data_IF_629046766244
#
_entry.id   IF_629046766244
#
_cell.length_a   1.000
_cell.length_b   1.000
_cell.length_c   1.000
_cell.angle_alpha   90.00
_cell.angle_beta   90.00
_cell.angle_gamma   90.00
#
_symmetry.space_group_name_H-M   'P 1'
#
loop_
_entity.id
_entity.type
_entity.pdbx_description
1 polymer ?
#
# COMPACT_ATOMS: atom_id res chain seq x y z
N UNK A 1 11.50 23.42 15.35
CA UNK A 1 11.82 23.73 14.31
C UNK A 1 11.05 23.13 13.47
N UNK A 2 10.32 21.88 13.34
CA UNK A 2 9.35 21.60 12.53
C UNK A 2 7.46 22.37 12.52
N UNK A 3 7.42 22.37 13.42
CA UNK A 3 6.10 23.04 14.31
C UNK A 3 5.72 23.94 13.26
N UNK A 4 6.72 24.61 14.11
CA UNK A 4 6.66 26.18 13.64
C UNK A 4 6.18 26.07 11.79
N UNK A 5 7.33 25.26 11.21
CA UNK A 5 7.18 25.31 9.89
C UNK A 5 5.86 24.82 9.42
N UNK A 6 5.09 23.80 9.66
CA UNK A 6 3.63 23.12 9.48
C UNK A 6 2.65 24.32 10.11
N UNK A 7 2.52 25.20 11.03
CA UNK A 7 1.99 26.12 11.27
C UNK A 7 2.14 27.42 10.09
N UNK A 8 3.31 28.20 9.88
CA UNK A 8 3.49 29.55 8.78
C UNK A 8 3.17 28.96 7.67
N UNK A 9 3.23 27.63 6.81
CA UNK A 9 2.95 27.34 5.74
C UNK A 9 1.42 27.16 5.88
N UNK A 10 0.80 26.80 6.46
CA UNK A 10 -0.63 26.87 7.04
C UNK A 10 -1.25 27.80 6.93
N UNK A 11 -0.24 29.13 7.55
CA UNK A 11 -1.08 30.51 8.10
C UNK A 11 -1.01 31.06 6.85
N UNK A 12 0.12 30.93 6.00
CA UNK A 12 -0.24 31.48 4.69
C UNK A 12 -0.91 30.99 3.70
N UNK A 13 -1.14 29.80 3.72
CA UNK A 13 -2.11 29.11 2.74
C UNK A 13 -3.80 29.67 2.97
N UNK A 14 -4.30 29.63 4.22
CA UNK A 14 -5.76 30.10 5.06
C UNK A 14 -5.50 31.49 4.62
N UNK A 15 -4.28 32.19 5.14
CA UNK A 15 -4.42 34.09 4.67
C UNK A 15 -4.96 34.38 3.28
N UNK A 16 -4.13 33.89 2.12
CA UNK A 16 -4.52 34.16 1.18
C UNK A 16 -5.34 33.51 0.20
N UNK A 17 -5.84 32.33 0.67
CA UNK A 17 -7.28 31.21 0.45
C UNK A 17 -8.81 32.51 1.01
N UNK A 18 -8.33 33.14 2.11
CA UNK A 18 -9.56 33.96 2.63
C UNK A 18 -9.20 35.51 1.90
N UNK A 19 -8.25 36.09 1.43
CA UNK A 19 -8.00 37.46 0.86
C UNK A 19 -8.77 37.22 -0.25
N UNK A 20 -8.69 36.45 -1.30
CA UNK A 20 -9.35 35.62 -2.22
C UNK A 20 -10.85 35.52 -1.93
N UNK A 21 -11.51 35.70 -1.07
CA UNK A 21 -13.06 35.08 -0.48
C UNK A 21 -12.69 33.36 -1.21
N UNK A 22 -12.07 32.94 -1.39
CA UNK A 22 -12.50 31.56 -1.97
C UNK A 22 -12.77 30.70 -0.19
N UNK A 23 -13.68 29.38 -0.75
CA UNK A 23 -13.90 28.43 0.06
C UNK A 23 -13.02 27.40 0.24
N UNK A 24 -12.84 26.32 1.01
CA UNK A 24 -11.97 25.55 0.70
C UNK A 24 -12.36 24.35 -0.02
N UNK A 25 -13.85 24.24 -0.80
CA UNK A 25 -14.30 23.71 -1.97
C UNK A 25 -13.71 23.62 -3.09
N UNK A 26 -14.03 25.42 -3.21
CA UNK A 26 -13.17 26.38 -3.87
C UNK A 26 -12.21 25.72 -4.45
N UNK A 27 -10.99 25.25 -3.34
CA UNK A 27 -9.81 25.37 -3.64
C UNK A 27 -9.15 23.85 -3.96
N UNK A 28 -10.07 23.20 -3.49
CA UNK A 28 -10.25 21.22 -3.38
C UNK A 28 -10.54 21.04 -4.73
N UNK A 29 -11.73 21.40 -5.35
CA UNK A 29 -12.36 21.59 -6.56
C UNK A 29 -13.03 20.57 -6.72
N UNK A 30 -12.00 19.16 -7.45
CA UNK A 30 -12.40 17.60 -7.55
C UNK A 30 -12.34 16.47 -6.18
N UNK A 31 -11.60 17.08 -5.48
CA UNK A 31 -10.95 16.47 -4.24
C UNK A 31 -9.91 15.10 -4.28
N UNK A 32 -9.56 15.35 -6.33
CA UNK A 32 -9.00 14.05 -6.68
C UNK A 32 -7.24 14.35 -5.80
N UNK A 33 -6.69 15.37 -6.26
CA UNK A 33 -5.43 16.12 -5.42
C UNK A 33 -5.10 16.29 -3.95
N UNK A 34 -6.23 17.22 -3.87
CA UNK A 34 -6.06 17.29 -2.30
C UNK A 34 -8.24 17.40 -1.85
N UNK A 35 -7.99 16.71 -0.88
CA UNK A 35 -9.49 16.96 0.34
C UNK A 35 -9.60 18.36 0.83
N UNK A 36 -10.98 18.60 1.35
CA UNK A 36 -11.43 19.75 2.29
C UNK A 36 -10.42 19.29 3.26
N UNK A 37 -10.86 18.13 3.95
CA UNK A 37 -10.15 17.56 5.42
C UNK A 37 -8.63 18.07 5.42
N UNK A 38 -7.91 17.24 3.97
CA UNK A 38 -6.53 17.86 4.21
C UNK A 38 -6.16 18.73 4.08
N UNK A 39 -6.45 19.55 3.06
CA UNK A 39 -5.99 21.05 3.14
C UNK A 39 -6.87 21.80 4.75
N UNK A 40 -7.96 21.53 5.28
CA UNK A 40 -8.66 21.97 6.37
C UNK A 40 -7.25 21.69 7.71
N UNK A 41 -6.56 20.59 7.70
CA UNK A 41 -5.43 20.08 8.02
C UNK A 41 -4.02 20.96 8.32
N UNK A 42 -3.74 21.24 6.87
CA UNK A 42 -2.48 21.88 6.32
C UNK A 42 -3.04 23.28 7.11
N UNK A 43 -3.93 24.14 6.42
CA UNK A 43 -4.66 25.28 6.84
C UNK A 43 -4.10 25.61 8.85
N UNK A 44 -4.59 24.57 9.78
CA UNK A 44 -3.94 24.11 11.06
C UNK A 44 -2.83 23.88 11.33
N UNK A 45 -1.71 23.90 10.92
CA UNK A 45 -0.60 23.53 11.04
C UNK A 45 -0.70 22.08 11.43
N UNK A 46 -1.76 21.01 11.33
CA UNK A 46 -1.32 19.92 11.67
C UNK A 46 -0.65 18.86 10.75
N UNK A 47 -0.87 18.95 9.62
CA UNK A 47 -0.05 18.20 8.38
C UNK A 47 0.58 18.96 7.38
N UNK A 48 1.68 18.09 6.93
CA UNK A 48 2.68 18.70 6.37
C UNK A 48 1.92 18.45 4.89
N UNK A 49 2.09 19.25 3.65
CA UNK A 49 1.42 18.64 2.32
C UNK A 49 3.24 18.06 2.12
N UNK A 50 2.60 17.20 0.82
CA UNK A 50 4.12 16.89 0.09
C UNK A 50 3.91 18.37 -1.19
N UNK A 51 5.37 18.26 -1.63
CA UNK A 51 5.58 19.15 -3.08
C UNK A 51 4.58 19.35 -3.91
N UNK A 52 3.87 18.18 -4.51
CA UNK A 52 2.67 17.88 -5.34
C UNK A 52 1.42 18.86 -4.65
N UNK A 53 1.14 18.18 -3.59
CA UNK A 53 0.06 18.66 -2.98
C UNK A 53 0.12 20.51 -2.91
N UNK A 54 1.50 20.72 -2.60
CA UNK A 54 1.66 22.20 -2.19
C UNK A 54 1.82 23.18 -3.32
N UNK A 55 2.42 22.38 -4.87
CA UNK A 55 2.35 22.87 -6.33
C UNK A 55 0.65 23.31 -6.50
N UNK A 56 -0.07 22.44 -6.28
CA UNK A 56 -1.55 22.07 -6.82
C UNK A 56 -2.18 23.32 -5.95
N UNK A 57 -2.54 23.34 -4.76
CA UNK A 57 -2.29 24.74 -3.44
C UNK A 57 -2.27 26.17 -4.30
N UNK A 58 -1.17 26.01 -4.58
CA UNK A 58 0.03 27.20 -5.59
C UNK A 58 -0.77 27.84 -6.39
N UNK A 59 -1.01 26.74 -7.37
CA UNK A 59 -1.74 26.74 -8.12
C UNK A 59 -3.11 27.24 -8.70
N UNK A 60 -3.98 26.96 -7.86
CA UNK A 60 -5.14 27.24 -7.56
C UNK A 60 -4.99 28.90 -6.59
N UNK A 61 -4.42 28.78 -6.02
CA UNK A 61 -4.05 30.34 -5.58
C UNK A 61 -3.48 31.49 -6.53
N UNK A 62 -2.79 31.05 -7.84
CA UNK A 62 -2.08 31.88 -8.34
C UNK A 62 -1.17 32.44 -7.82
N UNK A 63 -0.52 32.10 -6.97
CA UNK A 63 0.76 32.42 -6.31
C UNK A 63 2.19 31.71 -6.30
N UNK A 64 3.11 32.27 -6.14
CA UNK A 64 4.35 31.16 -6.37
C UNK A 64 3.89 30.16 -5.11
N UNK A 65 5.11 28.90 -5.51
CA UNK A 65 5.36 27.98 -4.35
C UNK A 65 6.44 28.33 -3.37
N UNK A 66 7.29 29.47 -3.44
CA UNK A 66 8.03 30.18 -2.96
C UNK A 66 7.53 31.37 -1.99
N UNK A 67 6.32 31.75 -2.00
CA UNK A 67 5.70 32.55 -1.65
C UNK A 67 5.04 31.69 -0.24
N UNK A 68 4.34 30.76 -0.92
CA UNK A 68 3.82 29.69 0.33
C UNK A 68 4.88 29.48 0.97
N UNK A 69 6.05 28.75 0.58
CA UNK A 69 7.23 28.03 1.17
C UNK A 69 8.29 29.14 2.49
N UNK A 70 7.97 30.36 1.38
CA UNK A 70 9.11 31.29 2.25
C UNK A 70 10.31 30.98 2.11
N UNK A 71 10.89 31.30 3.34
CA UNK A 71 12.55 30.54 3.92
C UNK A 71 12.51 28.94 4.09
N UNK A 72 11.63 28.63 3.97
CA UNK A 72 11.38 27.25 4.74
C UNK A 72 11.79 26.26 3.10
N UNK A 73 12.52 24.84 4.06
CA UNK A 73 13.15 24.49 3.36
C UNK A 73 12.15 22.22 3.36
N UNK A 74 11.56 21.68 2.59
CA UNK A 74 10.82 21.00 3.03
C UNK A 74 12.07 19.80 2.31
N UNK A 75 13.31 19.69 2.37
CA UNK A 75 13.79 18.42 2.18
C UNK A 75 13.99 17.40 3.41
N UNK A 76 13.32 16.43 2.44
CA UNK A 76 13.40 15.01 3.34
C UNK A 76 14.85 14.41 3.64
N UNK A 77 15.63 13.96 4.36
CA UNK A 77 16.86 13.50 4.76
C UNK A 77 16.80 12.31 3.81
N UNK A 78 18.07 12.31 2.85
CA UNK A 78 18.50 10.55 2.35
C UNK A 78 17.76 9.38 2.93
N UNK A 79 18.77 9.68 3.93
CA UNK A 79 18.66 9.18 5.14
C UNK A 79 17.39 8.14 5.01
N UNK A 80 15.81 8.99 5.99
CA UNK A 80 15.02 8.44 5.73
C UNK A 80 14.52 7.91 4.58
N UNK A 81 14.85 8.28 2.80
CA UNK A 81 14.49 7.25 1.95
C UNK A 81 15.26 5.75 2.39
N UNK A 82 16.49 5.34 2.27
CA UNK A 82 17.10 4.33 2.76
C UNK A 82 16.38 3.63 3.70
N UNK A 83 15.95 4.23 4.40
CA UNK A 83 15.36 3.37 5.73
C UNK A 83 14.47 3.09 5.45
N UNK A 84 13.41 3.92 4.50
CA UNK A 84 11.96 3.51 3.97
C UNK A 84 12.21 2.33 2.86
N UNK A 85 13.25 2.43 1.69
CA UNK A 85 13.59 1.47 1.12
C UNK A 85 13.80 -0.04 1.61
N UNK A 86 14.59 0.12 2.88
CA UNK A 86 15.17 -0.95 3.38
C UNK A 86 13.67 -1.90 4.52
N UNK A 87 12.90 -1.54 4.59
CA UNK A 87 11.62 -1.06 5.59
C UNK A 87 10.77 -2.33 4.79
N UNK A 88 10.41 -1.32 3.22
CA UNK A 88 9.72 -1.82 2.31
C UNK A 88 10.30 -3.42 1.71
N UNK A 89 11.95 -3.08 1.21
CA UNK A 89 11.85 -4.55 0.30
C UNK A 89 12.43 -6.20 1.75
N UNK A 90 12.32 -5.71 2.68
CA UNK A 90 12.56 -6.99 3.42
C UNK A 90 11.41 -7.42 3.75
N UNK A 91 11.01 -9.30 3.48
CA UNK A 91 9.95 -10.08 3.51
C UNK A 91 10.14 -10.33 4.80
N UNK A 92 8.75 -10.31 5.45
CA UNK A 92 8.76 -10.78 6.76
C UNK A 92 8.02 -12.81 6.75
N UNK A 93 7.58 -12.86 6.13
CA UNK A 93 6.81 -14.23 5.89
C UNK A 93 6.04 -14.68 6.66
N UNK A 94 5.60 -13.71 7.51
CA UNK A 94 4.54 -14.09 9.06
C UNK A 94 5.53 -14.18 9.80
N UNK A 95 7.17 -14.57 10.13
CA UNK A 95 7.48 -14.68 10.86
C UNK A 95 7.98 -13.65 12.27
N UNK A 96 7.19 -13.63 12.97
CA UNK A 96 7.21 -12.57 13.97
C UNK A 96 8.08 -11.88 14.91
N UNK A 97 9.81 -12.44 14.78
CA UNK A 97 10.82 -11.75 15.45
C UNK A 97 11.25 -11.32 14.04
N UNK A 98 11.06 -11.79 12.60
CA UNK A 98 11.47 -10.38 11.41
C UNK A 98 10.01 -9.09 11.58
N UNK A 99 8.92 -9.58 12.02
CA UNK A 99 7.90 -8.66 12.48
C UNK A 99 8.45 -7.68 13.38
N UNK A 100 8.76 -7.96 14.86
CA UNK A 100 9.07 -7.37 15.80
C UNK A 100 10.96 -6.92 15.08
N UNK A 101 11.54 -7.02 14.76
CA UNK A 101 12.53 -6.25 14.04
C UNK A 101 11.97 -4.88 12.99
N UNK A 102 11.26 -5.60 12.57
CA UNK A 102 10.28 -3.94 11.39
C UNK A 102 9.98 -3.20 12.31
N UNK A 103 8.87 -3.41 12.96
CA UNK A 103 8.38 -2.76 14.34
C UNK A 103 9.24 -2.15 15.04
N UNK A 104 10.30 -2.22 15.49
CA UNK A 104 11.44 -1.79 15.88
C UNK A 104 11.87 -0.58 14.84
N UNK A 105 12.15 -1.04 13.79
CA UNK A 105 12.76 -0.18 12.36
C UNK A 105 12.13 1.15 12.34
N UNK A 106 10.49 1.16 12.67
CA UNK A 106 9.25 1.83 12.62
C UNK A 106 9.83 3.14 13.74
N UNK A 107 9.77 2.15 14.67
CA UNK A 107 9.54 2.72 15.73
C UNK A 107 10.65 4.57 15.32
N UNK A 108 12.20 3.88 15.34
CA UNK A 108 13.29 4.55 15.18
C UNK A 108 12.82 5.71 13.88
N UNK A 109 11.98 5.14 13.08
CA UNK A 109 11.76 6.19 12.03
C UNK A 109 10.87 7.06 12.44
N UNK A 110 9.70 7.13 13.27
CA UNK A 110 9.23 7.98 13.86
C UNK A 110 10.00 8.79 15.16
N UNK A 111 10.84 8.50 15.93
CA UNK A 111 11.77 9.32 16.75
C UNK A 111 12.50 10.16 16.39
N UNK A 112 13.23 9.90 14.42
CA UNK A 112 13.89 10.75 14.05
C UNK A 112 13.48 11.76 12.99
N UNK A 113 12.52 11.39 12.50
CA UNK A 113 11.61 12.20 11.17
C UNK A 113 10.18 11.93 11.01
N UNK A 114 9.47 12.10 11.92
CA UNK A 114 7.74 12.11 12.36
C UNK A 114 7.62 13.81 12.18
N UNK A 115 8.35 14.65 12.07
CA UNK A 115 8.08 16.16 12.56
C UNK A 115 8.71 16.92 11.16
N UNK A 116 8.66 16.22 10.03
CA UNK A 116 9.41 16.74 9.48
C UNK A 116 9.23 16.00 7.94
N UNK A 117 8.54 15.08 8.20
CA UNK A 117 7.46 14.03 7.35
C UNK A 117 5.96 14.34 6.44
N UNK A 118 5.93 14.74 5.32
CA UNK A 118 4.26 14.98 5.27
C UNK A 118 3.28 13.88 5.29
N UNK A 119 2.54 14.24 5.15
CA UNK A 119 1.04 13.47 5.70
C UNK A 119 1.16 12.05 5.19
N UNK A 120 1.57 12.13 3.62
CA UNK A 120 1.36 10.90 2.81
C UNK A 120 2.50 10.19 3.21
N UNK A 121 3.73 10.49 3.93
CA UNK A 121 4.70 9.50 3.66
C UNK A 121 4.64 8.98 5.42
N UNK A 122 4.12 10.00 6.07
CA UNK A 122 3.53 9.44 7.95
C UNK A 122 2.42 8.05 7.91
N UNK A 123 1.51 8.69 6.47
CA UNK A 123 0.66 7.36 6.19
C UNK A 123 1.29 6.49 5.88
N UNK A 124 2.33 6.16 4.77
CA UNK A 124 2.93 4.87 4.27
C UNK A 124 3.46 4.41 5.20
N UNK A 125 4.53 4.98 6.32
CA UNK A 125 4.74 4.14 7.99
C UNK A 125 3.70 3.36 8.42
N UNK A 126 2.46 4.49 8.64
CA UNK A 126 1.51 3.69 9.22
C UNK A 126 1.19 2.71 8.82
N UNK A 127 0.48 2.42 7.57
CA UNK A 127 0.10 1.65 7.01
C UNK A 127 0.96 0.08 7.06
N UNK A 128 2.28 0.44 6.82
CA UNK A 128 3.04 -0.58 6.93
C UNK A 128 2.82 -1.20 8.32
N UNK A 129 3.24 -0.52 9.49
CA UNK A 129 2.88 -0.55 10.99
C UNK A 129 1.62 -1.59 11.01
N UNK A 130 0.53 -0.80 11.01
CA UNK A 130 -0.77 -1.41 11.16
C UNK A 130 -0.82 -2.90 10.38
N UNK A 131 -0.38 -3.04 9.18
CA UNK A 131 -0.29 -4.20 8.39
C UNK A 131 0.75 -5.35 8.98
N UNK A 132 1.81 -4.60 9.62
CA UNK A 132 2.46 -5.89 10.67
C UNK A 132 1.71 -6.35 11.56
N UNK A 133 1.20 -5.22 12.15
CA UNK A 133 0.62 -5.39 13.83
C UNK A 133 -0.52 -6.48 13.46
N UNK A 134 -1.20 -6.29 12.49
CA UNK A 134 -2.60 -7.43 12.20
C UNK A 134 -1.62 -8.75 11.86
N UNK A 135 -0.95 -8.65 11.16
CA UNK A 135 -0.33 -10.24 10.82
C UNK A 135 0.32 -10.43 12.09
N UNK A 136 0.67 -9.91 13.04
CA UNK A 136 0.82 -10.42 14.48
C UNK A 136 -0.04 -10.92 15.63
N UNK A 137 -0.94 -10.01 15.66
CA UNK A 137 -2.03 -9.48 16.52
C UNK A 137 -3.39 -10.12 16.15
N UNK A 138 -3.79 -10.39 14.86
CA UNK A 138 -4.87 -10.78 14.26
C UNK A 138 -6.24 -9.35 14.64
N UNK A 139 -5.68 -8.38 15.25
CA UNK A 139 -6.86 -7.68 15.61
C UNK A 139 -7.41 -6.51 14.25
N UNK A 140 -8.11 -6.73 14.18
CA UNK A 140 -8.58 -5.58 12.78
C UNK A 140 -9.01 -4.55 13.99
N UNK A 141 -8.01 -3.51 13.19
CA UNK A 141 -7.50 -2.06 13.50
C UNK A 141 -9.41 -1.44 12.86
N UNK A 142 -10.17 -0.42 13.86
CA UNK A 142 -11.21 0.28 12.74
C UNK A 142 -10.51 1.22 11.81
N UNK A 143 -10.87 0.92 10.17
CA UNK A 143 -10.57 2.09 9.80
C UNK A 143 -11.25 3.41 9.49
N UNK A 144 -11.82 3.89 10.53
CA UNK A 144 -12.59 4.82 10.71
C UNK A 144 -11.63 6.09 11.37
N UNK A 145 -10.25 6.46 11.02
CA UNK A 145 -9.45 6.99 11.12
C UNK A 145 -10.04 7.54 9.80
N UNK A 146 -9.95 9.58 9.92
CA UNK A 146 -10.61 10.13 8.99
C UNK A 146 -9.25 10.01 7.85
N UNK A 147 -8.31 10.39 7.90
CA UNK A 147 -6.89 10.14 7.46
C UNK A 147 -7.15 9.35 5.87
N UNK A 148 -7.23 7.69 6.13
CA UNK A 148 -7.77 6.91 5.81
C UNK A 148 -8.58 6.61 4.77
N UNK A 149 -9.80 7.47 5.60
CA UNK A 149 -10.83 7.44 4.05
C UNK A 149 -10.84 8.62 3.21
N UNK A 150 -10.03 9.26 3.62
CA UNK A 150 -9.97 10.42 2.68
C UNK A 150 -9.11 10.23 1.66
N UNK A 151 -8.04 9.24 1.74
CA UNK A 151 -7.33 8.74 0.98
C UNK A 151 -7.68 7.32 0.02
N UNK A 152 -8.35 6.63 0.86
CA UNK A 152 -9.46 5.56 -0.19
C UNK A 152 -9.95 6.21 -0.84
N UNK A 153 -10.98 7.66 -0.70
CA UNK A 153 -11.96 7.78 -1.58
C UNK A 153 -11.09 8.72 -2.55
N UNK A 154 -9.50 9.20 -2.36
CA UNK A 154 -8.85 9.97 -3.73
C UNK A 154 -8.39 8.19 -4.87
N UNK A 155 -8.43 7.37 -3.80
CA UNK A 155 -7.89 6.20 -4.30
C UNK A 155 -8.72 5.09 -5.52
N UNK A 156 -9.95 5.52 -4.84
CA UNK A 156 -11.00 4.61 -5.58
C UNK A 156 -11.49 5.94 -6.85
N UNK A 157 -11.04 7.00 -7.05
CA UNK A 157 -11.60 7.61 -8.24
C UNK A 157 -9.96 7.85 -9.25
N UNK A 158 -8.93 7.54 -8.97
CA UNK A 158 -7.98 7.31 -9.28
C UNK A 158 -8.53 5.81 -10.47
N UNK A 159 -7.57 5.92 -12.15
CA UNK A 159 -7.32 4.84 -12.95
C UNK A 159 -5.71 4.07 -13.13
N UNK A 160 -4.84 5.07 -12.54
CA UNK A 160 -3.25 4.48 -12.40
C UNK A 160 -3.18 4.96 -10.90
N UNK A 161 -2.73 3.94 -10.53
CA UNK A 161 -2.13 4.30 -8.85
C UNK A 161 -0.58 4.10 -9.02
N UNK A 162 -0.19 4.92 -7.89
CA UNK A 162 1.24 5.13 -7.88
C UNK A 162 1.68 4.22 -6.71
N UNK A 163 3.02 4.32 -5.85
CA UNK A 163 2.99 3.16 -4.83
C UNK A 163 2.59 3.40 -3.73
N UNK A 164 2.18 4.52 -3.07
CA UNK A 164 1.39 5.22 -1.87
C UNK A 164 -0.11 4.46 -2.05
N UNK A 165 -0.77 4.49 -3.15
CA UNK A 165 -1.65 4.13 -3.57
C UNK A 165 -1.71 2.34 -3.48
N UNK A 166 -1.21 1.87 -4.04
CA UNK A 166 -0.74 0.59 -3.83
C UNK A 166 -0.52 0.20 -2.52
N UNK A 167 0.06 0.67 -1.79
CA UNK A 167 0.02 0.38 -0.49
C UNK A 167 -1.19 0.23 0.44
N UNK A 168 -1.91 1.59 0.94
CA UNK A 168 -3.32 1.72 0.80
C UNK A 168 -4.35 0.72 0.25
N UNK A 169 -4.57 0.57 -0.94
CA UNK A 169 -4.95 -0.86 -1.24
C UNK A 169 -4.70 -2.27 -0.81
N UNK A 170 -3.68 -2.39 -0.81
CA UNK A 170 -3.23 -3.56 -0.18
C UNK A 170 -3.20 -3.97 1.74
N UNK A 171 -3.52 -2.75 2.36
CA UNK A 171 -3.54 -2.77 3.53
C UNK A 171 -5.20 -2.87 3.94
N UNK A 172 -5.98 -1.99 2.97
CA UNK A 172 -7.65 -2.30 2.56
C UNK A 172 -7.93 -3.43 2.46
N UNK A 173 -7.29 -4.24 1.65
CA UNK A 173 -7.90 -5.93 0.97
C UNK A 173 -7.47 -6.58 1.48
N UNK A 174 -6.51 -6.80 2.24
CA UNK A 174 -5.40 -7.41 3.72
C UNK A 174 -6.71 -7.33 5.28
N UNK A 175 -7.46 -6.51 4.98
CA UNK A 175 -8.24 -6.23 6.31
C UNK A 175 -9.53 -6.70 5.29
N UNK A 176 -9.76 -6.60 4.72
CA UNK A 176 -11.26 -7.57 3.96
C UNK A 176 -10.55 -9.33 4.12
N UNK A 177 -9.87 -9.65 4.53
CA UNK A 177 -9.74 -10.98 4.67
C UNK A 177 -10.23 -11.51 5.30
N UNK A 178 -10.62 -10.91 6.53
CA UNK A 178 -11.15 -10.93 8.49
C UNK A 178 -12.76 -10.27 8.09
N UNK A 179 -13.54 -11.04 7.83
CA UNK A 179 -15.22 -10.68 8.25
C UNK A 179 -15.59 -10.22 6.95
N UNK A 180 -16.91 -9.21 6.92
CA UNK A 180 -17.71 -8.84 5.78
C UNK A 180 -16.75 -7.59 5.36
N UNK A 181 -16.77 -7.47 3.95
CA UNK A 181 -16.25 -6.60 3.28
C UNK A 181 -17.30 -6.16 1.70
N UNK A 182 -16.58 -4.89 1.57
CA UNK A 182 -17.58 -4.09 0.19
C UNK A 182 -16.75 -5.06 -1.05
N UNK A 183 -17.68 -5.43 -1.51
CA UNK A 183 -17.44 -6.88 -3.22
C UNK A 183 -17.34 -5.61 -4.02
N UNK A 184 -17.72 -4.55 -4.22
CA UNK A 184 -18.04 -3.78 -5.19
C UNK A 184 -16.64 -3.10 -5.16
N UNK A 185 -15.99 -2.51 -3.93
CA UNK A 185 -14.74 -1.68 -4.24
C UNK A 185 -13.72 -2.66 -4.17
N UNK A 186 -13.66 -3.70 -3.69
CA UNK A 186 -12.63 -5.04 -3.73
C UNK A 186 -12.68 -5.25 -5.40
N UNK A 187 -13.72 -5.50 -6.31
CA UNK A 187 -14.03 -5.68 -7.63
C UNK A 187 -13.38 -4.70 -8.32
N UNK A 188 -13.68 -3.14 -7.90
CA UNK A 188 -13.28 -2.20 -8.82
C UNK A 188 -11.61 -1.95 -8.60
N UNK A 189 -11.27 -2.50 -7.24
CA UNK A 189 -9.56 -2.62 -7.30
C UNK A 189 -9.04 -3.33 -8.09
N UNK A 190 -9.67 -4.82 -8.30
CA UNK A 190 -9.10 -5.77 -9.12
C UNK A 190 -9.15 -5.32 -10.21
N UNK A 191 -10.49 -5.60 -11.13
CA UNK A 191 -10.12 -4.66 -12.63
C UNK A 191 -8.61 -3.45 -12.92
N UNK A 192 -9.07 -2.39 -11.79
CA UNK A 192 -7.75 -1.47 -12.18
C UNK A 192 -6.23 -2.28 -11.57
N UNK A 193 -6.45 -2.88 -11.02
CA UNK A 193 -4.55 -3.04 -11.04
C UNK A 193 -4.47 -4.41 -12.02
N UNK A 194 -5.43 -5.30 -12.50
CA UNK A 194 -4.85 -6.13 -13.71
C UNK A 194 -4.74 -5.48 -14.98
N UNK A 195 -5.77 -4.55 -14.68
CA UNK A 195 -4.97 -3.48 -16.16
C UNK A 195 -4.04 -2.28 -15.89
N UNK A 196 -3.79 -1.93 -14.87
CA UNK A 196 -2.22 -1.17 -14.67
C UNK A 196 -1.08 -1.58 -15.20
N UNK A 197 -0.55 -0.45 -16.52
CA UNK A 197 0.32 -0.93 -17.13
C UNK A 197 1.57 -0.79 -15.51
N UNK A 198 2.73 -1.17 -16.21
CA UNK A 198 3.85 -1.78 -15.62
C UNK A 198 5.02 -0.82 -15.14
N UNK A 199 5.34 -0.21 -14.12
CA UNK A 199 6.10 0.96 -14.19
C UNK A 199 7.52 0.99 -14.26
N UNK A 200 8.20 1.94 -14.56
CA UNK A 200 10.24 1.78 -14.42
C UNK A 200 10.43 1.40 -12.68
N UNK A 201 9.75 2.28 -11.51
CA UNK A 201 10.20 1.92 -10.77
C UNK A 201 9.92 0.08 -9.84
N UNK A 202 11.07 -0.32 -9.09
CA UNK A 202 10.97 -2.01 -9.09
C UNK A 202 9.85 -1.80 -8.01
N UNK A 203 9.93 -0.60 -7.25
CA UNK A 203 8.88 -1.05 -5.98
C UNK A 203 7.51 -0.86 -6.23
N UNK A 204 7.52 -0.05 -7.39
CA UNK A 204 5.53 0.02 -7.60
C UNK A 204 5.07 -1.47 -8.37
N UNK A 205 5.81 -1.96 -9.04
CA UNK A 205 5.49 -3.16 -9.45
C UNK A 205 6.10 -4.76 -8.51
N UNK A 206 6.38 -4.53 -7.58
CA UNK A 206 6.66 -5.70 -5.92
C UNK A 206 5.32 -5.27 -5.94
N UNK A 207 4.89 -3.76 -5.13
CA UNK A 207 3.68 -3.24 -4.22
C UNK A 207 2.63 -3.43 -5.10
N UNK A 208 2.15 -3.92 -6.87
CA UNK A 208 1.33 -4.16 -7.44
C UNK A 208 1.44 -5.63 -7.32
N UNK A 209 2.29 -6.65 -7.38
CA UNK A 209 2.00 -7.89 -6.88
C UNK A 209 1.39 -8.06 -5.27
N UNK A 210 1.69 -7.50 -4.14
CA UNK A 210 1.60 -7.38 -2.97
C UNK A 210 0.21 -6.86 -3.03
N UNK A 211 -0.29 -6.04 -3.38
CA UNK A 211 -2.00 -5.79 -4.04
C UNK A 211 -2.57 -6.76 -4.80
N UNK A 212 -2.63 -7.82 -5.13
CA UNK A 212 -2.85 -8.91 -5.91
C UNK A 212 -2.84 -9.68 -5.56
N UNK A 213 -2.13 -9.80 -4.28
CA UNK A 213 -1.51 -11.16 -3.60
C UNK A 213 -2.65 -11.19 -2.03
N UNK A 214 -2.95 -9.19 -1.83
CA UNK A 214 -4.23 -9.82 -0.98
C UNK A 214 -5.39 -9.91 -1.21
N UNK A 215 -5.72 -9.59 -2.34
CA UNK A 215 -7.10 -9.77 -3.33
C UNK A 215 -7.07 -10.79 -3.49
N UNK A 216 -5.94 -12.16 -3.80
CA UNK A 216 -5.72 -13.50 -3.41
C UNK A 216 -6.26 -14.40 -2.50
N UNK A 217 -5.37 -13.55 -1.41
CA UNK A 217 -5.82 -13.77 0.01
C UNK A 217 -6.87 -14.17 0.12
N UNK A 218 -8.15 -12.66 0.15
CA UNK A 218 -9.49 -12.47 0.04
C UNK A 218 -10.09 -13.76 -0.70
N UNK A 219 -9.71 -14.34 -1.79
CA UNK A 219 -10.25 -15.34 -2.56
C UNK A 219 -10.37 -16.80 -1.60
N UNK A 220 -8.97 -16.84 -1.17
CA UNK A 220 -8.64 -18.28 -0.04
C UNK A 220 -9.39 -18.09 1.32
N UNK A 221 -9.74 -16.93 2.00
CA UNK A 221 -10.35 -17.30 2.75
C UNK A 221 -11.62 -16.78 2.95
N UNK A 222 -12.24 -16.67 1.84
CA UNK A 222 -13.74 -16.49 1.20
C UNK A 222 -14.22 -17.70 0.51
N UNK A 223 -13.30 -18.42 0.57
CA UNK A 223 -13.61 -19.71 -0.37
C UNK A 223 -14.09 -19.24 -1.81
N UNK A 224 -13.65 -18.00 -2.18
CA UNK A 224 -14.33 -17.82 -3.80
C UNK A 224 -13.07 -17.96 -4.44
N UNK A 225 -13.18 -18.90 -5.29
CA UNK A 225 -11.92 -19.14 -6.43
C UNK A 225 -12.18 -18.02 -7.95
N UNK A 226 -13.41 -17.70 -8.47
CA UNK A 226 -14.09 -17.92 -9.67
C UNK A 226 -13.20 -16.82 -10.48
N UNK A 227 -12.17 -15.63 -9.44
CA UNK A 227 -11.40 -14.73 -10.16
C UNK A 227 -10.18 -14.90 -9.70
N UNK A 228 -9.58 -15.86 -9.41
CA UNK A 228 -8.03 -16.13 -9.41
C UNK A 228 -7.52 -16.22 -10.40
N UNK A 229 -7.96 -17.15 -11.00
CA UNK A 229 -6.90 -16.92 -12.80
C UNK A 229 -6.69 -15.59 -13.10
N UNK A 230 -7.04 -14.74 -13.21
CA UNK A 230 -7.29 -13.39 -13.86
C UNK A 230 -6.23 -12.55 -13.17
N UNK A 231 -6.25 -13.06 -11.31
CA UNK A 231 -4.81 -12.05 -10.92
C UNK A 231 -3.43 -12.72 -11.17
N UNK A 232 -3.42 -14.37 -11.06
CA UNK A 232 -2.83 -15.40 -11.59
C UNK A 232 -2.38 -15.31 -12.84
N UNK A 233 -2.89 -14.44 -13.87
CA UNK A 233 -2.41 -14.47 -14.42
C UNK A 233 -0.99 -12.72 -15.30
N UNK A 234 -1.71 -11.85 -14.83
CA UNK A 234 -1.52 -10.68 -14.36
C UNK A 234 0.16 -10.77 -13.53
N UNK A 235 0.07 -11.29 -12.05
CA UNK A 235 1.16 -11.51 -11.54
C UNK A 235 2.01 -12.19 -11.82
N UNK A 236 2.02 -13.27 -13.03
CA UNK A 236 3.05 -13.89 -14.05
C UNK A 236 3.53 -12.74 -15.06
N UNK A 237 2.43 -12.07 -15.39
CA UNK A 237 3.31 -10.90 -16.45
C UNK A 237 3.99 -10.03 -15.49
N UNK A 238 3.66 -9.56 -14.54
CA UNK A 238 4.65 -8.75 -13.41
C UNK A 238 5.91 -9.48 -13.35
N UNK A 239 5.96 -10.64 -12.67
CA UNK A 239 7.33 -11.10 -12.74
C UNK A 239 7.73 -11.72 -14.20
N UNK A 240 7.22 -11.93 -14.97
CA UNK A 240 8.23 -12.03 -16.53
C UNK A 240 8.91 -11.09 -16.88
N UNK A 241 7.90 -9.54 -16.58
CA UNK A 241 8.45 -8.70 -17.47
C UNK A 241 9.82 -7.71 -16.50
N UNK A 242 9.21 -8.01 -15.22
CA UNK A 242 10.19 -7.48 -14.27
C UNK A 242 11.50 -7.86 -13.73
N UNK A 243 11.17 -9.36 -14.29
CA UNK A 243 12.54 -10.52 -13.42
C UNK A 243 12.69 -10.79 -12.04
N UNK A 244 11.35 -10.28 -11.39
CA UNK A 244 11.41 -10.67 -10.00
C UNK A 244 10.48 -12.42 -9.73
N UNK A 245 11.23 -13.04 -10.39
CA UNK A 245 11.72 -14.63 -9.67
C UNK A 245 11.07 -15.10 -8.59
N UNK A 246 11.90 -14.39 -7.62
CA UNK A 246 11.87 -14.71 -6.03
C UNK A 246 10.25 -15.29 -5.93
N UNK A 247 9.33 -14.27 -6.33
CA UNK A 247 7.71 -14.28 -5.72
C UNK A 247 6.99 -15.38 -6.64
N UNK A 248 7.44 -15.42 -7.66
CA UNK A 248 6.92 -16.94 -8.19
C UNK A 248 6.45 -18.40 -7.85
N UNK A 249 7.15 -18.41 -6.64
CA UNK A 249 6.80 -19.56 -5.65
C UNK A 249 5.22 -19.51 -5.08
N UNK A 250 5.15 -17.94 -4.58
CA UNK A 250 3.57 -17.99 -3.87
C UNK A 250 2.87 -17.40 -4.99
N UNK A 251 2.87 -16.88 -6.52
CA UNK A 251 2.07 -17.11 -7.50
C UNK A 251 1.16 -18.61 -7.88
N UNK A 252 2.24 -19.43 -7.87
CA UNK A 252 1.99 -20.75 -8.01
C UNK A 252 1.28 -21.60 -6.83
N UNK A 253 1.45 -20.79 -5.78
CA UNK A 253 0.41 -21.19 -4.45
C UNK A 253 -0.64 -20.73 -4.80
N UNK A 254 -1.43 -19.68 -5.52
CA UNK A 254 -2.24 -18.97 -5.81
C UNK A 254 -3.01 -20.11 -6.97
N UNK A 255 -2.21 -20.06 -7.66
CA UNK A 255 -2.68 -20.98 -9.09
C UNK A 255 -2.92 -22.24 -8.61
N UNK A 256 -2.48 -22.82 -7.53
CA UNK A 256 -2.60 -24.61 -7.32
C UNK A 256 -3.55 -24.18 -6.94
N UNK A 257 -4.43 -22.98 -5.99
CA UNK A 257 -5.54 -23.20 -5.12
C UNK A 257 -7.00 -23.04 -6.39
N UNK A 258 -6.18 -22.66 -6.82
CA UNK A 258 -7.47 -22.22 -8.16
C UNK A 258 -7.99 -23.43 -8.69
N UNK A 259 -6.82 -24.49 -9.09
CA UNK A 259 -6.90 -25.55 -9.93
C UNK A 259 -7.83 -26.31 -8.98
N UNK A 260 -7.11 -26.32 -7.75
CA UNK A 260 -7.69 -27.19 -6.48
C UNK A 260 -9.29 -27.45 -6.32
N UNK A 261 -9.55 -26.16 -5.89
CA UNK A 261 -10.92 -25.73 -5.62
C UNK A 261 -11.89 -25.20 -6.37
N UNK A 262 -10.96 -24.29 -7.35
CA UNK A 262 -12.33 -24.23 -8.76
C UNK A 262 -12.58 -25.46 -10.07
N UNK A 263 -11.74 -25.54 -10.66
CA UNK A 263 -11.38 -26.61 -11.59
C UNK A 263 -11.62 -28.02 -11.24
N UNK A 264 -11.09 -28.36 -10.11
CA UNK A 264 -11.53 -29.58 -9.67
C UNK A 264 -10.09 -30.86 -9.85
N UNK A 265 -8.76 -30.20 -10.25
CA UNK A 265 -7.67 -30.08 -10.93
C UNK A 265 -7.07 -30.80 -9.97
N UNK A 266 -6.89 -31.72 -9.29
CA UNK A 266 -6.04 -32.26 -8.21
C UNK A 266 -4.33 -32.66 -8.36
N UNK A 267 -4.46 -33.09 -9.75
CA UNK A 267 -3.52 -33.52 -10.20
C UNK A 267 -2.12 -32.22 -10.69
N UNK A 268 -3.14 -30.87 -11.29
CA UNK A 268 -2.48 -29.77 -11.60
C UNK A 268 -1.87 -29.07 -10.56
N UNK A 269 -2.92 -29.17 -9.26
CA UNK A 269 -2.04 -28.37 -8.43
C UNK A 269 -1.35 -29.22 -7.41
N UNK A 270 -1.32 -30.20 -7.41
CA UNK A 270 0.09 -30.88 -7.05
C UNK A 270 1.31 -30.89 -7.71
N UNK A 271 1.35 -30.64 -9.06
CA UNK A 271 2.46 -30.52 -10.09
C UNK A 271 2.87 -29.09 -10.03
N UNK A 272 1.37 -28.02 -9.44
CA UNK A 272 1.97 -26.65 -9.21
C UNK A 272 2.56 -26.45 -8.27
N UNK A 273 2.33 -27.21 -6.89
CA UNK A 273 2.96 -27.09 -5.28
C UNK A 273 4.21 -27.40 -5.64
N UNK A 274 4.56 -28.31 -5.87
CA UNK A 274 5.83 -29.47 -6.31
C UNK A 274 6.96 -28.00 -6.83
N UNK A 275 6.40 -27.87 -8.20
CA UNK A 275 7.20 -26.39 -9.23
C UNK A 275 7.43 -25.74 -7.84
N UNK A 276 6.22 -24.94 -7.21
CA UNK A 276 6.35 -23.65 -6.22
C UNK A 276 7.90 -24.38 -5.04
N UNK A 277 7.37 -25.24 -4.81
CA UNK A 277 8.21 -26.24 -3.44
C UNK A 277 9.98 -25.91 -4.07
N UNK A 278 9.95 -26.50 -5.15
CA UNK A 278 11.28 -26.63 -5.84
C UNK A 278 12.01 -25.14 -6.17
N UNK A 279 11.35 -24.38 -6.75
CA UNK A 279 11.82 -23.27 -7.13
C UNK A 279 12.09 -22.36 -5.09
N UNK A 280 11.33 -22.03 -4.34
CA UNK A 280 11.26 -21.86 -3.09
C UNK A 280 12.41 -22.38 -2.33
N UNK A 281 12.97 -23.63 -2.50
CA UNK A 281 14.17 -23.97 -2.14
C UNK A 281 15.24 -23.20 -2.90
N UNK A 282 15.34 -23.06 -4.17
CA UNK A 282 16.33 -22.48 -5.04
C UNK A 282 16.75 -21.49 -4.30
N UNK A 283 15.45 -20.00 -3.80
CA UNK A 283 15.77 -19.04 -3.64
C UNK A 283 16.14 -18.80 -2.04
N UNK A 284 16.16 -20.15 -1.10
CA UNK A 284 16.48 -20.19 0.21
C UNK A 284 15.87 -20.00 1.35
N UNK A 285 14.95 -19.27 1.24
CA UNK A 285 14.59 -18.54 2.76
C UNK A 285 12.95 -19.63 3.20
N UNK A 286 13.96 -20.00 4.17
CA UNK A 286 13.83 -21.43 4.86
C UNK A 286 11.95 -20.58 5.65
N UNK A 287 11.88 -19.86 6.15
CA UNK A 287 10.32 -19.52 6.91
C UNK A 287 9.76 -19.32 5.76
N UNK A 288 9.60 -19.00 4.12
CA UNK A 288 8.80 -19.14 3.39
C UNK A 288 8.92 -20.94 3.05
N UNK A 289 9.84 -20.98 2.67
CA UNK A 289 9.62 -22.52 2.76
C UNK A 289 8.70 -23.39 3.63
N UNK A 290 8.98 -23.53 4.74
CA UNK A 290 8.37 -24.36 5.73
C UNK A 290 6.85 -23.45 6.08
N UNK A 291 6.38 -22.65 5.48
CA UNK A 291 5.08 -22.11 5.81
C UNK A 291 4.36 -22.84 4.09
N UNK A 292 5.08 -22.65 3.07
CA UNK A 292 4.46 -22.99 1.97
C UNK A 292 4.47 -24.62 1.96
N UNK A 293 5.22 -25.24 2.48
CA UNK A 293 4.99 -27.13 3.05
C UNK A 293 3.85 -27.46 3.56
N UNK A 294 3.36 -26.66 4.48
CA UNK A 294 2.53 -26.40 5.56
C UNK A 294 1.46 -26.34 5.04
N UNK A 295 1.15 -25.12 3.96
CA UNK A 295 -0.12 -24.84 3.35
C UNK A 295 -0.41 -25.79 1.98
N UNK A 296 0.65 -26.49 1.58
CA UNK A 296 0.51 -27.60 0.48
C UNK A 296 -0.07 -28.94 1.00
N UNK A 297 0.30 -29.21 2.33
CA UNK A 297 0.11 -30.70 3.27
C UNK A 297 -1.76 -30.19 3.69
N UNK A 298 -1.67 -29.00 3.94
CA UNK A 298 -3.27 -28.65 4.17
C UNK A 298 -4.23 -28.78 3.48
N UNK A 299 -4.03 -28.65 2.03
CA UNK A 299 -4.62 -28.29 1.27
C UNK A 299 -5.16 -29.75 0.69
N UNK A 300 -4.06 -30.55 -0.10
CA UNK A 300 -3.88 -31.47 -0.29
C UNK A 300 -4.91 -32.84 0.59
N UNK A 301 -4.23 -32.50 1.76
CA UNK A 301 -5.05 -33.35 2.67
C UNK A 301 -6.74 -33.13 2.74
N UNK A 302 -7.51 -32.24 2.34
CA UNK A 302 -8.61 -32.07 2.25
C UNK A 302 -8.99 -33.19 1.00
N UNK A 303 -10.12 -34.19 1.74
CA UNK A 303 -11.23 -35.05 1.13
C UNK A 303 -12.01 -34.30 0.39
#
# INVERSE_FOLDING_TARGET
MSEEIKIEIGKRIREERERQGLTREHVCDTEEELTVKQLMRIELGRSLPTIVKLQYISDKLGVSLNYLLGETKLDIPEDYYQAKYKLMKSPVYGDLERIKKKLKDIEELYDNYIDILPEEELLTIDIIERTLNFISEEKKEDLVEIVYEDYLNQVLKKEEYTLNDLLLIKYYTFQCQVGDYDEEIVESFRCKLINQELQGEELVNVELLGALSTIGGIYVMHHDYRNMKTIVDKMHTIIDKTLQHAYKPAVLIFEAKYYLFYENNRDKATELYNTATVLAEAFGDQVFIKNLKMEMEKDLNIK
#
